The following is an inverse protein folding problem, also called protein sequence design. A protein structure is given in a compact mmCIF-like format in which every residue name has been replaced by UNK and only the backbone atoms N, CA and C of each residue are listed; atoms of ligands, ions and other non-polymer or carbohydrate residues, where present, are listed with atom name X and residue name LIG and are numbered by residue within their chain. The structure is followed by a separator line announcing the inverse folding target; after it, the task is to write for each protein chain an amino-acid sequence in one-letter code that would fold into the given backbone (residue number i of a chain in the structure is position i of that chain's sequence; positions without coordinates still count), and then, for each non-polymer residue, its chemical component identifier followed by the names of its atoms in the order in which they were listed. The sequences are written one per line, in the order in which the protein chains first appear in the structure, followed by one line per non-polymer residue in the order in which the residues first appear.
data_IF_185602700377
#
_entry.id   IF_185602700377
#
_cell.length_a   1.000
_cell.length_b   1.000
_cell.length_c   1.000
_cell.angle_alpha   90.00
_cell.angle_beta   90.00
_cell.angle_gamma   90.00
#
_symmetry.space_group_name_H-M   'P 1'
#
loop_
_entity.id
_entity.type
_entity.pdbx_description
1 polymer ?
#
# COMPACT_ATOMS: atom_id res chain seq x y z
N UNK A 1 -45.27 20.96 0.00
CA UNK A 1 -45.11 20.85 -1.59
C UNK A 1 -43.21 20.64 -1.38
N UNK A 2 -42.50 20.19 -0.88
CA UNK A 2 -41.46 19.87 -0.74
C UNK A 2 -40.88 19.68 -2.60
N UNK A 3 -40.18 20.47 -3.26
CA UNK A 3 -39.64 20.35 -4.67
C UNK A 3 -38.43 19.12 -4.50
N UNK A 4 -39.12 18.45 -4.60
CA UNK A 4 -38.13 17.06 -5.19
C UNK A 4 -36.89 17.47 -6.20
N UNK A 5 -36.19 18.48 -5.81
CA UNK A 5 -34.79 18.76 -6.46
C UNK A 5 -34.06 17.13 -6.85
N UNK A 6 -34.42 16.62 -8.05
CA UNK A 6 -32.99 15.53 -8.39
C UNK A 6 -31.85 16.13 -8.01
N UNK A 7 -30.86 15.50 -7.20
CA UNK A 7 -29.59 15.84 -7.35
C UNK A 7 -28.89 16.02 -8.57
N UNK A 8 -28.11 16.59 -8.58
CA UNK A 8 -27.40 16.14 -9.94
C UNK A 8 -26.43 14.77 -10.66
N UNK A 9 -26.43 14.02 -9.08
CA UNK A 9 -26.00 12.66 -9.55
C UNK A 9 -26.97 11.88 -9.80
N UNK A 10 -28.71 11.90 -9.15
CA UNK A 10 -29.64 10.77 -9.80
C UNK A 10 -30.09 11.52 -11.04
N UNK A 11 -29.95 13.14 -11.80
CA UNK A 11 -30.43 13.22 -13.16
C UNK A 11 -29.04 12.61 -14.14
N UNK A 12 -27.46 12.41 -13.63
CA UNK A 12 -27.11 12.10 -14.30
C UNK A 12 -27.12 10.24 -14.15
N UNK A 13 -27.57 9.51 -13.70
CA UNK A 13 -27.84 8.25 -13.72
C UNK A 13 -28.88 7.84 -14.18
N UNK A 14 -29.92 8.78 -14.07
CA UNK A 14 -31.51 8.41 -14.79
C UNK A 14 -31.26 8.78 -16.54
N UNK A 15 -29.64 9.38 -17.00
CA UNK A 15 -29.42 9.85 -18.08
C UNK A 15 -28.56 8.72 -19.08
N UNK A 16 -28.48 7.82 -18.14
CA UNK A 16 -27.65 6.54 -18.95
C UNK A 16 -28.61 5.68 -20.14
N UNK A 17 -27.83 5.07 -21.33
CA UNK A 17 -28.60 4.81 -22.26
C UNK A 17 -29.01 3.51 -21.98
N UNK A 18 -30.11 3.03 -22.44
CA UNK A 18 -30.64 1.52 -22.39
C UNK A 18 -29.75 0.62 -22.76
N UNK A 19 -29.36 -0.03 -21.93
CA UNK A 19 -28.10 -1.30 -21.92
C UNK A 19 -27.04 -0.70 -21.63
N UNK A 20 -26.78 0.25 -20.85
CA UNK A 20 -25.38 1.13 -20.10
C UNK A 20 -25.87 0.91 -18.64
N UNK A 21 -24.75 0.15 -18.00
CA UNK A 21 -24.73 0.39 -16.58
C UNK A 21 -25.15 1.92 -16.26
N UNK A 22 -25.76 2.67 -15.55
CA UNK A 22 -26.10 3.65 -15.05
C UNK A 22 -24.92 4.22 -14.45
N UNK A 23 -24.11 3.16 -13.20
CA UNK A 23 -23.16 4.17 -12.71
C UNK A 23 -21.78 4.17 -13.53
N UNK A 24 -21.32 3.14 -14.89
CA UNK A 24 -20.36 3.00 -16.06
C UNK A 24 -20.81 4.62 -16.53
N UNK A 25 -21.96 4.96 -16.84
CA UNK A 25 -22.08 6.34 -17.59
C UNK A 25 -21.67 7.32 -16.61
N UNK A 26 -22.38 7.55 -15.43
CA UNK A 26 -22.35 8.43 -14.44
C UNK A 26 -20.32 8.97 -14.74
N UNK A 27 -20.12 7.85 -14.00
CA UNK A 27 -18.60 7.81 -13.92
C UNK A 27 -17.53 8.11 -15.46
N UNK A 28 -17.90 7.57 -16.44
CA UNK A 28 -17.29 8.49 -17.57
C UNK A 28 -17.43 9.66 -17.53
N UNK A 29 -18.83 10.36 -17.47
CA UNK A 29 -19.46 11.64 -17.86
C UNK A 29 -17.90 12.10 -16.38
N UNK A 30 -18.19 12.31 -15.65
CA UNK A 30 -17.32 12.65 -14.51
C UNK A 30 -16.27 12.92 -14.82
N UNK A 31 -15.07 11.67 -15.60
CA UNK A 31 -13.60 11.40 -15.64
C UNK A 31 -13.24 12.70 -16.73
N UNK A 32 -14.51 13.03 -17.36
CA UNK A 32 -14.35 14.43 -18.37
C UNK A 32 -14.09 15.51 -17.97
N UNK A 33 -14.73 15.84 -16.71
CA UNK A 33 -14.96 17.14 -15.99
C UNK A 33 -13.74 17.25 -15.23
N UNK A 34 -13.43 16.09 -14.83
CA UNK A 34 -12.03 16.02 -14.34
C UNK A 34 -10.35 16.87 -14.82
N UNK A 35 -10.09 17.92 -14.32
CA UNK A 35 -9.20 19.06 -14.36
C UNK A 35 -7.99 18.14 -14.74
N UNK A 36 -7.31 18.26 -16.20
CA UNK A 36 -5.86 17.60 -16.64
C UNK A 36 -4.85 17.82 -15.15
N UNK A 37 -4.86 16.86 -14.84
CA UNK A 37 -3.31 17.18 -13.18
C UNK A 37 -1.98 17.81 -14.31
N UNK A 38 -1.47 18.79 -13.15
CA UNK A 38 -0.49 19.07 -13.39
C UNK A 38 0.82 18.84 -13.97
N UNK A 39 1.43 19.04 -14.20
CA UNK A 39 3.20 18.56 -14.91
C UNK A 39 3.63 17.78 -13.59
N UNK A 40 4.21 18.88 -12.33
CA UNK A 40 4.11 18.61 -10.91
C UNK A 40 4.13 17.13 -10.38
N UNK A 41 2.81 16.81 -10.46
CA UNK A 41 1.80 15.89 -9.87
C UNK A 41 3.19 14.65 -10.39
N UNK A 42 2.61 14.43 -12.05
CA UNK A 42 3.51 13.30 -12.71
C UNK A 42 5.10 13.01 -12.41
N UNK A 43 5.68 14.48 -11.81
CA UNK A 43 7.04 14.12 -11.57
C UNK A 43 7.03 14.01 -10.03
N UNK A 44 6.16 14.08 -9.09
CA UNK A 44 6.18 13.94 -7.94
C UNK A 44 5.73 11.76 -7.92
N UNK A 45 4.56 11.56 -8.65
CA UNK A 45 5.06 10.04 -9.29
C UNK A 45 6.03 9.24 -9.21
N UNK A 46 6.88 9.94 -10.12
CA UNK A 46 8.18 9.08 -10.87
C UNK A 46 9.05 9.15 -9.27
N UNK A 47 9.29 11.06 -8.59
CA UNK A 47 10.07 10.41 -7.72
C UNK A 47 9.59 9.70 -6.14
N UNK A 48 8.24 9.36 -6.41
CA UNK A 48 7.80 8.71 -5.16
C UNK A 48 8.49 7.44 -5.53
N UNK A 49 8.07 6.70 -6.76
CA UNK A 49 8.57 5.44 -7.44
C UNK A 49 10.28 5.53 -7.12
N UNK A 50 11.07 5.77 -7.21
CA UNK A 50 11.92 5.93 -7.02
C UNK A 50 12.51 6.25 -5.92
N UNK A 51 11.81 6.92 -5.42
CA UNK A 51 12.27 6.99 -3.60
C UNK A 51 11.77 5.08 -3.00
N UNK A 52 10.51 4.74 -3.31
CA UNK A 52 10.46 3.08 -3.06
C UNK A 52 11.51 2.09 -3.37
N UNK A 53 12.04 2.43 -4.42
CA UNK A 53 13.38 1.96 -5.26
C UNK A 53 14.55 1.71 -4.37
N UNK A 54 14.75 2.94 -4.00
CA UNK A 54 15.73 3.48 -2.98
C UNK A 54 15.54 2.82 -1.52
N UNK A 55 14.16 2.36 -0.67
CA UNK A 55 14.04 2.20 -0.25
C UNK A 55 13.98 0.73 0.39
N UNK A 56 13.51 -0.04 -0.68
CA UNK A 56 14.05 -1.65 -0.90
C UNK A 56 15.30 -1.63 -0.38
N UNK A 57 16.21 -1.04 -1.83
CA UNK A 57 17.66 -1.48 -1.97
C UNK A 57 18.01 -1.20 -0.36
N UNK A 58 18.06 -0.26 0.23
CA UNK A 58 18.34 -0.26 1.51
C UNK A 58 17.75 -0.77 2.27
N UNK A 59 16.52 -1.13 2.40
CA UNK A 59 16.15 -2.67 2.89
C UNK A 59 16.36 -4.00 3.16
N UNK A 60 17.16 -4.11 2.19
CA UNK A 60 17.92 -5.62 1.74
C UNK A 60 19.76 -5.51 2.45
N UNK A 61 19.61 -4.06 1.99
CA UNK A 61 21.26 -4.10 2.40
C UNK A 61 21.55 -4.29 4.24
N UNK A 62 20.11 -3.48 4.76
CA UNK A 62 19.83 -3.25 6.15
C UNK A 62 20.20 -5.04 6.70
N UNK A 63 18.77 -5.47 5.85
CA UNK A 63 18.53 -7.05 6.12
C UNK A 63 20.18 -7.76 5.59
N UNK A 64 20.76 -7.33 5.14
CA UNK A 64 22.41 -8.37 5.11
C UNK A 64 22.97 -8.40 6.08
N UNK A 65 23.42 -6.78 6.42
CA UNK A 65 24.07 -6.52 7.80
C UNK A 65 23.34 -7.31 9.10
N UNK A 66 22.05 -7.35 9.11
CA UNK A 66 21.50 -7.92 10.49
C UNK A 66 22.06 -9.42 10.39
N UNK A 67 21.54 -10.07 8.78
CA UNK A 67 22.16 -11.38 8.96
C UNK A 67 23.47 -11.99 9.30
N UNK A 68 24.53 -10.96 8.79
CA UNK A 68 25.89 -11.50 9.10
C UNK A 68 26.12 -10.78 10.00
N UNK A 69 25.97 -10.25 10.78
CA UNK A 69 26.19 -9.66 12.66
C UNK A 69 25.92 -11.03 13.37
N UNK A 70 24.72 -11.70 13.09
CA UNK A 70 24.04 -12.43 14.08
C UNK A 70 24.75 -14.07 13.53
N UNK A 71 25.27 -14.37 12.51
CA UNK A 71 26.11 -15.52 12.31
C UNK A 71 27.22 -15.72 12.62
N UNK A 72 28.30 -14.10 12.88
CA UNK A 72 29.45 -14.04 13.54
C UNK A 72 29.33 -14.11 15.58
N UNK A 73 28.00 -13.87 15.93
CA UNK A 73 27.24 -14.00 17.44
C UNK A 73 27.16 -15.11 17.79
N UNK A 74 27.35 -16.17 17.02
CA UNK A 74 26.85 -17.41 17.17
C UNK A 74 25.49 -17.81 17.69
N UNK A 75 24.59 -17.20 17.20
CA UNK A 75 23.27 -17.34 17.60
C UNK A 75 22.68 -18.09 16.90
N UNK A 76 22.90 -19.62 17.16
CA UNK A 76 22.50 -20.56 16.22
C UNK A 76 20.95 -21.28 16.48
N UNK A 77 19.97 -20.32 17.66
CA UNK A 77 18.91 -20.50 18.25
C UNK A 77 17.98 -19.50 18.34
N UNK A 78 17.51 -18.92 17.38
CA UNK A 78 15.87 -18.76 17.30
C UNK A 78 15.65 -17.94 15.93
N UNK A 79 14.84 -18.61 15.25
CA UNK A 79 14.46 -18.44 13.01
C UNK A 79 14.29 -16.83 13.37
N UNK A 80 14.66 -16.74 12.44
CA UNK A 80 14.26 -15.02 12.50
C UNK A 80 13.35 -14.19 12.92
N UNK A 81 11.82 -14.85 12.65
CA UNK A 81 11.18 -14.07 13.06
C UNK A 81 10.18 -14.47 14.09
N UNK A 82 10.69 -15.47 14.53
CA UNK A 82 10.57 -15.44 16.09
C UNK A 82 11.55 -15.44 17.63
N UNK A 83 11.16 -15.07 18.53
CA UNK A 83 12.44 -15.02 19.74
C UNK A 83 11.36 -15.73 21.03
N UNK A 84 12.40 -16.92 21.98
CA UNK A 84 11.77 -17.11 22.22
C UNK A 84 11.49 -17.45 24.02
N UNK A 85 12.38 -15.83 24.30
CA UNK A 85 12.01 -15.22 25.88
C UNK A 85 11.98 -14.03 25.45
N UNK A 86 11.24 -13.22 26.29
CA UNK A 86 11.39 -11.91 26.74
C UNK A 86 12.24 -11.48 27.62
N UNK A 87 12.50 -10.10 28.45
CA UNK A 87 13.98 -10.02 28.72
C UNK A 87 12.55 -9.97 30.56
N UNK A 88 11.82 -10.33 30.49
CA UNK A 88 10.94 -10.95 31.72
C UNK A 88 11.96 -12.24 32.41
N UNK A 89 11.54 -12.22 33.74
CA UNK A 89 12.32 -13.45 34.27
C UNK A 89 11.86 -14.73 34.44
N UNK A 90 10.38 -14.56 34.44
CA UNK A 90 9.70 -15.66 34.12
C UNK A 90 10.10 -16.70 32.58
N UNK A 91 10.63 -17.85 33.40
CA UNK A 91 11.05 -19.23 32.11
C UNK A 91 9.95 -19.61 31.33
N UNK A 92 8.82 -18.64 31.31
CA UNK A 92 8.02 -19.79 30.43
C UNK A 92 7.87 -19.00 28.59
N UNK A 93 8.78 -20.10 27.77
CA UNK A 93 9.33 -19.66 26.47
C UNK A 93 8.05 -19.50 25.33
N UNK A 94 7.75 -18.79 24.93
CA UNK A 94 7.03 -17.97 24.10
C UNK A 94 7.79 -17.18 22.51
N UNK A 95 6.56 -17.97 21.48
CA UNK A 95 7.01 -17.49 20.30
C UNK A 95 6.78 -16.14 20.14
N UNK A 96 8.07 -15.00 19.63
CA UNK A 96 7.78 -13.75 19.77
C UNK A 96 8.21 -13.09 18.26
N UNK A 97 7.74 -12.08 17.98
CA UNK A 97 8.40 -11.58 16.59
C UNK A 97 9.04 -10.78 16.86
N UNK A 98 10.64 -10.67 15.98
CA UNK A 98 11.65 -10.36 16.19
C UNK A 98 10.79 -8.63 15.55
N UNK A 99 10.60 -7.49 16.72
CA UNK A 99 10.59 -6.20 15.79
C UNK A 99 11.35 -5.59 14.76
N UNK A 100 12.08 -5.67 14.84
CA UNK A 100 13.59 -4.84 14.05
C UNK A 100 13.38 -5.86 12.83
N UNK A 101 13.16 -7.13 12.44
CA UNK A 101 13.40 -8.13 11.36
C UNK A 101 11.92 -8.11 10.57
N UNK A 102 10.80 -7.86 11.61
CA UNK A 102 9.55 -7.93 11.29
C UNK A 102 9.37 -6.75 10.65
N UNK A 103 9.96 -5.96 10.90
CA UNK A 103 9.53 -3.98 9.99
C UNK A 103 10.89 -4.33 9.00
N UNK A 104 12.35 -4.90 8.77
CA UNK A 104 12.67 -4.81 7.83
C UNK A 104 11.92 -5.52 6.56
N UNK A 105 11.25 -7.21 6.87
CA UNK A 105 10.06 -7.55 5.89
C UNK A 105 9.21 -6.50 5.49
N UNK A 106 8.29 -6.62 6.22
CA UNK A 106 7.22 -5.56 6.04
C UNK A 106 7.26 -4.69 4.74
N UNK A 107 8.69 -3.46 5.42
CA UNK A 107 9.02 -2.34 4.68
C UNK A 107 9.85 -2.48 3.21
N UNK A 108 9.79 -3.83 3.03
CA UNK A 108 10.40 -4.77 1.80
C UNK A 108 9.59 -4.98 1.30
N UNK A 109 8.04 -5.83 1.47
CA UNK A 109 7.01 -6.07 0.87
C UNK A 109 6.21 -5.29 0.51
N UNK A 110 5.88 -3.83 1.28
CA UNK A 110 5.12 -2.65 1.13
C UNK A 110 6.20 -2.19 0.21
N UNK A 111 7.38 -1.95 0.28
CA UNK A 111 7.88 -1.17 -1.45
C UNK A 111 8.12 -1.72 -2.44
N UNK A 112 8.11 -3.63 -2.39
CA UNK A 112 7.36 -4.31 -3.72
C UNK A 112 5.89 -3.65 -4.10
N UNK A 113 5.14 -3.49 -3.33
CA UNK A 113 3.97 -3.30 -3.63
C UNK A 113 3.66 -1.87 -3.90
N UNK A 114 4.39 -1.07 -3.57
CA UNK A 114 4.59 0.33 -4.14
C UNK A 114 4.78 0.08 -5.18
N UNK A 115 5.75 -0.53 -5.58
CA UNK A 115 5.99 -0.11 -7.39
C UNK A 115 4.72 -0.19 -8.44
N UNK A 116 3.87 -1.50 -8.10
CA UNK A 116 2.78 -1.40 -9.29
C UNK A 116 1.67 -0.26 -9.06
N UNK A 117 1.55 -0.12 -7.81
CA UNK A 117 0.51 1.26 -7.23
C UNK A 117 1.27 2.38 -7.96
N UNK A 118 2.33 2.58 -7.52
CA UNK A 118 2.92 3.81 -7.93
C UNK A 118 2.45 3.99 -9.59
N UNK A 119 2.75 2.71 -10.31
CA UNK A 119 2.67 3.75 -12.30
C UNK A 119 1.34 3.09 -12.00
N UNK A 120 0.19 2.67 -11.38
CA UNK A 120 -1.05 2.52 -12.00
C UNK A 120 -1.26 3.66 -11.42
N UNK A 121 -1.28 4.35 -10.60
CA UNK A 121 -1.78 5.74 -10.21
C UNK A 121 -1.18 7.08 -11.64
N UNK A 122 0.15 6.36 -12.22
CA UNK A 122 0.88 7.12 -13.48
C UNK A 122 -0.51 7.70 -14.35
N UNK A 123 -0.34 5.64 -14.40
CA UNK A 123 -0.80 5.62 -15.77
C UNK A 123 -2.49 6.04 -16.29
N UNK A 124 -3.44 5.85 -14.71
CA UNK A 124 -4.96 6.00 -14.44
C UNK A 124 -4.96 7.43 -14.56
N UNK A 125 -4.25 8.17 -14.25
CA UNK A 125 -4.31 10.07 -14.45
C UNK A 125 -3.40 10.86 -16.06
N UNK A 126 -2.84 9.90 -16.35
CA UNK A 126 -2.11 10.00 -17.78
C UNK A 126 -2.92 9.71 -18.79
N UNK A 127 -3.48 8.60 -18.82
CA UNK A 127 -4.38 7.83 -19.69
C UNK A 127 -5.94 7.25 -19.32
N UNK A 128 -6.29 8.43 -18.59
CA UNK A 128 -7.52 7.81 -18.06
C UNK A 128 -8.44 7.11 -18.71
N UNK A 129 -8.61 5.34 -18.03
CA UNK A 129 -9.82 4.83 -18.42
C UNK A 129 -10.30 4.00 -17.42
N UNK A 130 -11.68 3.46 -16.93
CA UNK A 130 -12.72 2.96 -16.08
C UNK A 130 -11.79 1.89 -15.50
N UNK A 131 -11.24 1.27 -16.57
CA UNK A 131 -10.11 -0.32 -15.92
C UNK A 131 -9.10 0.37 -15.93
N UNK A 132 -8.71 1.42 -15.74
CA UNK A 132 -6.99 1.51 -14.89
C UNK A 132 -7.42 2.19 -13.62
N UNK A 133 -8.34 3.17 -13.12
CA UNK A 133 -8.80 3.72 -12.49
C UNK A 133 -9.58 2.70 -11.19
N UNK A 134 -10.45 1.93 -11.60
CA UNK A 134 -10.55 1.16 -10.89
C UNK A 134 -9.20 -0.24 -10.11
N UNK A 135 -8.58 -0.54 -10.45
CA UNK A 135 -7.34 -0.89 -10.29
C UNK A 135 -6.45 -0.54 -9.66
N UNK A 136 -6.48 1.41 -9.48
CA UNK A 136 -5.59 1.95 -8.83
C UNK A 136 -6.26 1.77 -7.32
N UNK A 137 -7.88 1.64 -7.05
CA UNK A 137 -8.34 1.90 -5.90
C UNK A 137 -8.44 0.63 -5.18
N UNK A 138 -8.21 -0.12 -6.27
CA UNK A 138 -7.61 -2.05 -5.59
C UNK A 138 -7.06 -1.90 -5.04
N UNK A 139 -5.79 -1.76 -5.82
CA UNK A 139 -4.36 -1.40 -5.02
C UNK A 139 -4.22 -0.57 -4.08
N UNK A 140 -4.88 0.63 -3.84
CA UNK A 140 -5.10 1.51 -2.59
C UNK A 140 -5.37 0.35 -1.57
N UNK A 141 -5.91 -0.23 -1.79
CA UNK A 141 -6.97 -0.79 -0.22
C UNK A 141 -6.03 -2.03 0.22
N UNK A 142 -5.27 -2.80 -0.97
CA UNK A 142 -4.34 -3.84 -0.88
C UNK A 142 -3.29 -3.74 -0.04
N UNK A 143 -2.24 -2.27 -1.05
CA UNK A 143 -1.28 -1.75 -0.19
C UNK A 143 -1.81 -1.32 1.46
N UNK A 144 -2.81 -0.75 1.59
CA UNK A 144 -3.21 -0.06 3.13
C UNK A 144 -3.31 -1.44 3.94
N UNK A 145 -3.95 -1.97 3.75
CA UNK A 145 -3.70 -3.61 4.80
C UNK A 145 -2.66 -4.18 4.89
N UNK A 146 -1.67 -4.29 3.79
CA UNK A 146 -0.20 -4.56 4.30
C UNK A 146 0.85 -3.86 4.83
N UNK A 147 0.73 -2.27 4.73
CA UNK A 147 1.18 -1.10 5.48
C UNK A 147 0.44 -1.29 7.26
N UNK A 148 -0.28 -1.67 7.14
CA UNK A 148 -1.35 -1.68 8.61
C UNK A 148 -0.99 -2.76 9.51
N UNK A 149 -0.90 -3.84 8.81
CA UNK A 149 -0.61 -5.36 9.50
C UNK A 149 0.85 -5.51 9.44
N UNK A 150 1.59 -5.04 9.02
CA UNK A 150 3.12 -4.40 9.29
C UNK A 150 3.49 -3.64 10.26
N UNK A 151 2.52 -2.57 10.24
CA UNK A 151 2.84 -1.66 11.66
C UNK A 151 2.48 -2.82 12.83
N UNK A 152 1.27 -3.14 13.01
CA UNK A 152 0.53 -4.04 14.07
C UNK A 152 1.71 -5.36 14.49
N UNK A 153 2.35 -6.25 13.74
CA UNK A 153 2.51 -7.11 13.64
C UNK A 153 3.88 -6.76 14.25
N UNK A 154 5.06 -5.88 13.93
CA UNK A 154 6.08 -4.69 14.12
C UNK A 154 5.79 -4.49 15.80
N UNK A 155 5.18 -4.08 16.04
CA UNK A 155 4.83 -3.14 17.12
C UNK A 155 4.76 -3.77 18.16
N UNK A 156 4.05 -5.12 18.33
CA UNK A 156 3.99 -6.60 19.29
C UNK A 156 5.01 -6.95 19.43
N UNK A 157 6.54 -6.88 18.95
CA UNK A 157 8.00 -7.05 19.69
C UNK A 157 8.33 -6.35 20.34
N UNK A 158 7.58 -4.99 20.55
CA UNK A 158 8.07 -4.08 21.01
C UNK A 158 7.70 -3.54 22.57
N UNK A 159 6.81 -4.65 22.85
CA UNK A 159 5.88 -4.56 24.07
C UNK A 159 6.82 -4.88 25.87
#
# INVERSE_FOLDING_TARGET
MATNRLSFVDLLIFSAPEGESPFAYAANFIVHLLPAKPDWYFKQIIATGVLNAVSFVLTLVSFIIVARRRKLANEMGSLWFFRTRYGHPSRIPYIMPNPLTMFLVWNAIFSILMQPYTWLNYFAWKYPSRGVTSKVYFWYGFVFIFDGAGMWMSAFGTL
#
